data_IF_397942721503
#
_entry.id   IF_397942721503
#
_cell.length_a   1.000
_cell.length_b   1.000
_cell.length_c   1.000
_cell.angle_alpha   90.00
_cell.angle_beta   90.00
_cell.angle_gamma   90.00
#
_symmetry.space_group_name_H-M   'P 1'
#
loop_
_entity.id
_entity.type
_entity.pdbx_description
1 polymer ?
#
# COMPACT_ATOMS: atom_id res chain seq x y z
N UNK A 1 6.69 -10.84 -0.76
CA UNK A 1 5.82 -9.97 -0.22
C UNK A 1 5.83 -9.59 0.68
N UNK A 2 5.22 -10.46 2.09
CA UNK A 2 5.01 -10.40 3.62
C UNK A 2 7.02 -9.75 3.30
N UNK A 3 6.94 -8.31 4.49
CA UNK A 3 8.13 -8.06 4.80
C UNK A 3 8.92 -7.05 3.91
N UNK A 4 7.94 -6.79 2.29
CA UNK A 4 8.89 -6.11 1.66
C UNK A 4 8.06 -4.54 1.81
N UNK A 5 9.44 -3.21 1.79
CA UNK A 5 8.05 -2.45 1.32
C UNK A 5 8.37 -1.48 0.21
N UNK A 6 6.99 -0.82 -0.05
CA UNK A 6 6.44 -0.57 -0.64
C UNK A 6 5.66 0.89 -0.79
N UNK A 7 6.02 1.70 -2.09
CA UNK A 7 5.25 3.17 -2.14
C UNK A 7 3.55 2.65 -2.40
N UNK A 8 3.11 3.43 -1.53
CA UNK A 8 1.66 3.60 -1.23
C UNK A 8 0.79 4.55 -1.25
N UNK A 9 -0.14 5.39 -1.83
CA UNK A 9 -1.05 6.69 -1.40
C UNK A 9 -2.06 6.11 -0.23
N UNK A 10 -1.80 7.41 0.24
CA UNK A 10 -3.06 7.61 1.16
C UNK A 10 -3.89 8.88 1.50
N UNK A 11 -5.20 8.88 1.58
CA UNK A 11 -5.41 10.54 1.26
C UNK A 11 -5.63 10.93 3.06
N UNK A 12 -4.57 11.97 3.00
CA UNK A 12 -4.58 12.50 4.47
C UNK A 12 -5.20 13.95 4.78
N UNK A 13 -6.54 13.42 5.74
CA UNK A 13 -7.56 14.67 5.79
C UNK A 13 -6.89 16.09 6.00
N UNK A 14 -5.53 15.92 6.77
CA UNK A 14 -4.90 16.95 7.44
C UNK A 14 -4.73 17.81 6.20
N UNK A 15 -4.22 17.12 5.13
CA UNK A 15 -3.71 18.09 4.09
C UNK A 15 -4.43 17.94 2.98
N UNK A 16 -5.56 17.47 2.88
CA UNK A 16 -6.79 17.51 1.79
C UNK A 16 -6.06 17.04 0.58
N UNK A 17 -5.12 16.19 0.65
CA UNK A 17 -4.46 15.86 -0.64
C UNK A 17 -4.16 14.06 -0.63
N UNK A 18 -3.72 13.29 -1.40
CA UNK A 18 -2.87 12.00 -1.42
C UNK A 18 -1.74 11.70 -1.53
N UNK A 19 -1.15 11.42 0.12
CA UNK A 19 0.44 11.39 0.10
C UNK A 19 1.33 10.42 -0.15
N UNK A 20 2.19 10.20 -1.18
CA UNK A 20 2.90 9.11 -1.09
C UNK A 20 3.80 8.48 0.33
N UNK A 21 3.04 7.27 0.73
CA UNK A 21 4.04 7.08 1.91
C UNK A 21 4.91 5.19 1.81
N UNK A 22 5.92 5.34 2.50
CA UNK A 22 6.39 3.92 2.65
C UNK A 22 5.82 3.14 3.79
N UNK A 23 5.41 2.15 2.95
CA UNK A 23 4.77 0.71 3.78
C UNK A 23 5.24 -0.57 4.09
N UNK A 24 5.47 -1.39 4.93
CA UNK A 24 5.62 -2.65 4.62
C UNK A 24 4.51 -3.62 4.73
N UNK A 25 4.69 -4.50 3.43
CA UNK A 25 3.67 -5.47 3.11
C UNK A 25 3.94 -6.36 4.37
N UNK A 26 2.65 -6.19 4.92
CA UNK A 26 2.25 -7.34 6.42
C UNK A 26 1.27 -8.47 6.22
N UNK A 27 0.53 -8.84 4.89
CA UNK A 27 -0.41 -10.26 4.44
C UNK A 27 -0.22 -10.12 3.12
N UNK A 28 -1.35 -10.97 2.35
CA UNK A 28 -1.63 -11.57 1.30
C UNK A 28 -2.52 -10.32 0.57
N UNK A 29 -2.06 -10.11 -0.58
CA UNK A 29 -3.35 -9.35 -1.40
C UNK A 29 -3.99 -10.39 -1.73
N UNK A 30 -5.67 -8.99 -1.53
CA UNK A 30 -6.98 -9.97 -1.90
C UNK A 30 -7.27 -9.09 -3.63
N UNK A 31 -8.02 -9.66 -4.28
CA UNK A 31 -8.01 -9.55 -5.38
C UNK A 31 -9.35 -9.07 -5.64
N UNK A 32 -10.35 -8.02 -6.05
CA UNK A 32 -11.81 -7.94 -5.93
C UNK A 32 -11.87 -6.73 -6.93
N UNK A 33 -12.83 -6.96 -7.90
CA UNK A 33 -13.84 -6.39 -8.85
C UNK A 33 -12.55 -5.35 -9.37
N UNK A 34 -11.30 -5.77 -10.01
CA UNK A 34 -10.22 -5.03 -10.34
C UNK A 34 -9.17 -4.28 -9.96
N UNK A 35 -9.38 -4.81 -8.65
CA UNK A 35 -8.79 -3.90 -7.47
C UNK A 35 -7.81 -4.90 -6.79
N UNK A 36 -6.46 -4.16 -6.89
CA UNK A 36 -5.52 -5.16 -5.65
C UNK A 36 -5.64 -4.46 -4.20
N UNK A 37 -6.06 -5.22 -3.17
CA UNK A 37 -5.60 -5.26 -2.15
C UNK A 37 -4.59 -5.44 -0.97
N UNK A 38 -3.51 -4.52 -0.65
CA UNK A 38 -2.80 -4.88 0.03
C UNK A 38 -2.55 -4.55 1.36
N UNK A 39 -2.63 -5.55 2.04
CA UNK A 39 -2.23 -5.23 3.48
C UNK A 39 -1.11 -4.94 4.18
N UNK A 40 -1.15 -3.72 4.45
CA UNK A 40 0.60 -2.96 4.35
C UNK A 40 0.52 -2.26 6.28
N UNK A 41 1.92 -2.14 7.05
CA UNK A 41 2.06 -1.37 7.78
C UNK A 41 2.47 0.02 7.82
N UNK A 42 1.61 1.12 8.58
CA UNK A 42 1.77 2.48 8.07
C UNK A 42 1.58 3.03 9.35
N UNK A 43 2.33 4.11 10.08
CA UNK A 43 1.76 5.00 10.60
C UNK A 43 1.31 4.37 12.04
N UNK A 44 1.98 3.20 12.70
CA UNK A 44 1.24 2.45 13.74
C UNK A 44 0.47 1.92 13.64
N UNK A 45 0.08 1.23 12.52
CA UNK A 45 -1.30 0.93 11.98
C UNK A 45 -1.81 -0.14 10.81
N UNK A 46 -2.09 -0.80 11.24
CA UNK A 46 -2.19 -2.19 9.49
C UNK A 46 -3.13 -1.35 8.57
N UNK A 47 -3.40 -0.71 7.58
CA UNK A 47 -4.00 -0.30 6.74
C UNK A 47 -4.03 -0.98 5.40
N UNK A 48 -5.06 -1.54 4.57
CA UNK A 48 -5.45 -1.61 3.15
C UNK A 48 -4.78 -0.91 1.97
N UNK A 49 -3.77 -0.92 1.09
CA UNK A 49 -3.48 -0.09 0.18
C UNK A 49 -4.27 -0.75 -0.92
N UNK A 50 -5.07 0.29 -1.18
CA UNK A 50 -5.52 -0.04 -3.37
C UNK A 50 -4.85 0.41 -4.39
N UNK A 51 -4.39 -0.73 -4.88
CA UNK A 51 -3.98 -0.66 -6.10
C UNK A 51 -5.40 -0.65 -7.45
N UNK A 52 -4.67 -0.37 -8.68
CA UNK A 52 -5.90 -0.72 -9.75
C UNK A 52 -5.03 -1.83 -10.56
N UNK A 53 -5.39 -2.73 -10.92
CA UNK A 53 -4.87 -3.99 -11.84
C UNK A 53 -3.66 -4.13 -12.52
N UNK A 54 -3.48 -2.38 -13.26
CA UNK A 54 -2.47 -2.40 -14.16
C UNK A 54 -1.78 -1.27 -13.40
N UNK A 55 -1.73 -1.20 -11.97
CA UNK A 55 -1.28 -0.09 -11.13
C UNK A 55 0.51 -0.90 -11.14
N UNK A 56 1.84 0.48 -11.38
CA UNK A 56 3.03 0.08 -11.35
C UNK A 56 3.39 0.26 -9.39
N UNK A 57 3.77 -1.23 -8.77
CA UNK A 57 3.89 -0.71 -7.61
C UNK A 57 5.43 -0.83 -7.36
N UNK A 58 5.61 0.67 -6.71
CA UNK A 58 7.38 1.01 -6.93
C UNK A 58 7.57 0.04 -5.53
N UNK A 59 8.49 -0.77 -5.71
CA UNK A 59 9.20 -1.50 -4.35
C UNK A 59 10.64 -0.73 -4.18
N UNK A 60 10.99 -0.72 -2.85
CA UNK A 60 11.72 -0.04 -2.09
C UNK A 60 13.09 -0.65 -1.83
N UNK A 61 12.82 -1.97 -1.03
CA UNK A 61 13.54 -2.87 -0.73
C UNK A 61 12.18 -4.10 -0.36
N UNK A 62 13.34 -5.63 -1.00
CA UNK A 62 12.55 -6.81 -0.77
C UNK A 62 13.51 -7.80 0.26
N UNK A 63 12.57 -8.10 0.55
CA UNK A 63 12.83 -9.18 1.88
C UNK A 63 13.63 -10.78 0.91
#
# INVERSE_FOLDING_TARGET
MIGWKIVCCFWDETKTEEVEVVCEVVGYPNFEDGRVWVPVYHGKVIKMAEFTIDADIKVIERR
#
